data_IF_786501781710
#
_entry.id   IF_786501781710
#
_cell.length_a   1.000
_cell.length_b   1.000
_cell.length_c   1.000
_cell.angle_alpha   90.00
_cell.angle_beta   90.00
_cell.angle_gamma   90.00
#
_symmetry.space_group_name_H-M   'P 1'
#
loop_
_entity.id
_entity.type
_entity.pdbx_description
1 polymer ?
#
# COMPACT_ATOMS: atom_id res chain seq x y z
N UNK A 1 -8.89 17.96 -13.53
CA UNK A 1 -8.23 19.23 -13.46
C UNK A 1 -8.95 19.63 -11.99
N UNK A 2 -8.09 20.49 -11.02
CA UNK A 2 -8.87 20.91 -10.21
C UNK A 2 -7.98 22.38 -10.22
N UNK A 3 -9.26 23.66 -9.44
CA UNK A 3 -8.84 24.98 -9.02
C UNK A 3 -9.75 25.53 -8.37
N UNK A 4 -9.78 26.80 -8.66
CA UNK A 4 -10.71 28.14 -8.35
C UNK A 4 -11.47 28.78 -9.28
N UNK A 5 -12.50 29.15 -9.43
CA UNK A 5 -12.87 29.93 -10.58
C UNK A 5 -12.73 31.51 -9.86
N UNK A 6 -13.30 32.80 -11.25
CA UNK A 6 -13.45 33.63 -11.06
C UNK A 6 -14.16 34.44 -9.39
N UNK A 7 -15.18 33.73 -9.23
CA UNK A 7 -16.49 33.77 -8.68
C UNK A 7 -15.84 33.58 -6.80
N UNK A 8 -14.29 32.42 -7.19
CA UNK A 8 -14.46 32.34 -5.67
C UNK A 8 -15.03 31.04 -4.96
N UNK A 9 -15.03 30.35 -6.52
CA UNK A 9 -15.72 28.68 -5.84
C UNK A 9 -15.15 27.69 -6.44
N UNK A 10 -14.55 26.59 -5.35
CA UNK A 10 -13.78 25.71 -6.03
C UNK A 10 -14.41 24.66 -7.04
N UNK A 11 -13.69 24.39 -7.96
CA UNK A 11 -14.30 23.11 -9.15
C UNK A 11 -13.40 22.12 -9.58
N UNK A 12 -14.08 21.10 -9.86
CA UNK A 12 -13.51 19.71 -10.61
C UNK A 12 -13.84 19.60 -11.86
N UNK A 13 -12.75 18.94 -12.70
CA UNK A 13 -13.07 18.46 -14.02
C UNK A 13 -12.73 17.60 -14.53
N UNK A 14 -13.27 16.19 -14.60
CA UNK A 14 -12.59 15.01 -15.47
C UNK A 14 -12.17 15.47 -16.83
N UNK A 15 -10.88 15.19 -16.99
CA UNK A 15 -10.48 15.14 -18.49
C UNK A 15 -9.97 13.59 -18.77
N UNK A 16 -10.77 13.02 -19.86
CA UNK A 16 -10.28 11.74 -20.04
C UNK A 16 -10.29 12.11 -21.81
N UNK A 17 -10.17 10.54 -22.78
CA UNK A 17 -9.87 10.88 -24.05
C UNK A 17 -11.21 10.99 -24.81
N UNK A 18 -11.95 11.07 -24.11
CA UNK A 18 -13.33 11.53 -24.84
C UNK A 18 -13.55 12.63 -24.35
N UNK A 19 -13.30 14.09 -24.16
CA UNK A 19 -13.16 14.97 -23.82
C UNK A 19 -13.11 15.16 -22.13
N UNK A 20 -13.78 16.67 -22.33
CA UNK A 20 -14.07 16.93 -20.64
C UNK A 20 -15.39 16.65 -20.47
N UNK A 21 -15.61 16.02 -19.38
CA UNK A 21 -16.66 15.87 -18.40
C UNK A 21 -16.85 16.45 -17.45
N UNK A 22 -17.09 18.08 -17.47
CA UNK A 22 -17.70 18.55 -16.06
C UNK A 22 -18.62 18.24 -15.03
N UNK A 23 -18.10 18.42 -13.97
CA UNK A 23 -19.26 17.31 -13.08
C UNK A 23 -19.85 18.76 -11.78
N UNK A 24 -18.95 19.46 -11.44
CA UNK A 24 -19.41 20.34 -10.30
C UNK A 24 -18.92 21.94 -10.06
N UNK A 25 -19.77 22.82 -9.84
CA UNK A 25 -19.51 23.92 -8.98
C UNK A 25 -20.48 23.76 -7.69
N UNK A 26 -19.82 23.07 -6.30
CA UNK A 26 -20.52 22.66 -5.37
C UNK A 26 -19.75 23.02 -4.31
N UNK A 27 -21.04 23.64 -3.55
CA UNK A 27 -20.78 23.70 -1.67
C UNK A 27 -20.93 22.68 -1.32
N UNK A 28 -20.99 21.13 -1.92
CA UNK A 28 -20.62 20.11 -1.24
C UNK A 28 -19.16 19.32 -1.53
N UNK A 29 -18.68 18.32 -0.78
CA UNK A 29 -17.64 17.88 -1.10
C UNK A 29 -17.84 16.29 -2.23
N UNK A 30 -17.75 16.99 -3.01
CA UNK A 30 -17.83 15.89 -4.66
C UNK A 30 -16.26 15.76 -5.15
N UNK A 31 -16.32 14.25 -5.26
CA UNK A 31 -15.13 14.38 -6.32
C UNK A 31 -15.16 13.29 -7.43
N UNK A 32 -14.19 12.85 -8.21
CA UNK A 32 -14.18 11.82 -8.91
C UNK A 32 -12.37 11.19 -8.87
N UNK A 33 -12.49 10.03 -9.18
CA UNK A 33 -10.86 9.17 -9.27
C UNK A 33 -10.77 9.03 -10.54
N UNK A 34 -9.54 8.58 -10.69
CA UNK A 34 -8.70 8.16 -12.09
C UNK A 34 -8.03 7.34 -11.54
N UNK A 35 -7.95 5.80 -13.07
CA UNK A 35 -6.83 5.12 -12.38
C UNK A 35 -7.04 3.79 -12.49
N UNK A 36 -6.63 2.39 -12.13
CA UNK A 36 -6.94 1.36 -12.17
C UNK A 36 -7.45 1.18 -10.65
N UNK A 37 -7.17 1.64 -9.54
CA UNK A 37 -7.31 1.89 -7.99
C UNK A 37 -8.45 2.08 -7.81
N UNK A 38 -9.55 2.72 -9.08
CA UNK A 38 -10.78 3.53 -8.71
C UNK A 38 -11.63 3.08 -7.68
N UNK A 39 -11.80 1.15 -8.31
CA UNK A 39 -12.77 0.86 -7.28
C UNK A 39 -12.18 0.35 -5.72
N UNK A 40 -10.86 0.37 -5.83
CA UNK A 40 -10.36 0.33 -4.10
C UNK A 40 -10.35 1.81 -3.38
N UNK A 41 -10.46 2.93 -3.94
CA UNK A 41 -10.99 4.03 -3.81
C UNK A 41 -12.31 3.80 -3.12
N UNK A 42 -13.20 4.31 -4.00
CA UNK A 42 -14.72 3.88 -3.58
C UNK A 42 -15.05 2.74 -2.36
N UNK A 43 -14.22 1.77 -2.35
CA UNK A 43 -14.33 0.41 -1.44
C UNK A 43 -13.67 1.31 -0.47
N UNK A 44 -13.01 1.75 -0.09
CA UNK A 44 -12.41 2.46 1.37
C UNK A 44 -13.07 3.56 1.95
N UNK A 45 -13.98 4.42 0.92
CA UNK A 45 -14.81 5.87 1.35
C UNK A 45 -15.89 5.14 1.64
N UNK A 46 -16.86 4.03 1.05
CA UNK A 46 -17.56 3.39 1.43
C UNK A 46 -17.64 2.40 2.86
N UNK A 47 -16.55 2.01 3.04
CA UNK A 47 -16.59 1.43 4.03
C UNK A 47 -16.56 2.09 5.23
N UNK A 48 -15.66 3.21 5.32
CA UNK A 48 -15.35 4.37 6.45
C UNK A 48 -16.83 5.13 6.71
N UNK A 49 -18.04 4.94 5.55
CA UNK A 49 -18.65 6.03 5.62
C UNK A 49 -18.40 7.48 6.12
N UNK A 50 -17.19 7.63 5.18
CA UNK A 50 -16.81 9.49 5.18
C UNK A 50 -17.53 10.34 5.18
N UNK A 51 -17.85 11.50 5.95
CA UNK A 51 -18.73 12.50 5.91
C UNK A 51 -17.49 13.72 6.79
N UNK A 52 -16.60 13.92 5.61
CA UNK A 52 -15.69 15.24 6.50
C UNK A 52 -16.06 16.20 6.34
N UNK A 53 -16.36 16.52 7.83
CA UNK A 53 -16.84 18.41 8.38
C UNK A 53 -15.86 19.15 7.97
N UNK A 54 -14.52 19.02 7.51
CA UNK A 54 -13.32 20.11 7.10
C UNK A 54 -12.59 19.70 7.01
N UNK A 55 -11.30 20.97 6.24
CA UNK A 55 -10.61 20.55 5.32
C UNK A 55 -8.92 19.40 5.73
N UNK A 56 -9.47 19.39 6.98
CA UNK A 56 -8.17 18.64 7.68
C UNK A 56 -8.61 17.18 7.92
N UNK A 57 -9.84 16.65 8.39
CA UNK A 57 -10.71 15.30 7.61
C UNK A 57 -10.69 15.41 6.71
N UNK A 58 -10.54 15.93 5.61
CA UNK A 58 -10.65 15.91 4.06
C UNK A 58 -9.28 14.90 3.75
N UNK A 59 -7.97 16.10 4.18
CA UNK A 59 -7.02 15.55 4.16
C UNK A 59 -6.14 14.57 4.46
N UNK A 60 -7.17 13.76 5.76
CA UNK A 60 -6.61 12.43 6.54
C UNK A 60 -7.38 11.53 5.66
N UNK A 61 -8.60 11.56 5.21
CA UNK A 61 -9.12 10.63 4.86
C UNK A 61 -8.87 10.17 2.89
N UNK A 62 -8.75 11.26 2.39
CA UNK A 62 -8.11 11.35 1.17
C UNK A 62 -6.68 10.81 1.29
N UNK A 63 -5.98 11.12 2.49
CA UNK A 63 -4.65 10.27 2.37
C UNK A 63 -4.41 9.02 2.62
N UNK A 64 -5.50 8.40 3.70
CA UNK A 64 -5.71 6.96 4.04
C UNK A 64 -6.50 6.09 2.56
N UNK A 65 -7.44 6.42 1.61
CA UNK A 65 -8.01 6.10 0.89
C UNK A 65 -6.69 5.87 0.03
N UNK A 66 -6.01 6.97 -0.29
CA UNK A 66 -4.91 6.47 -1.90
C UNK A 66 -3.91 5.42 -1.00
N UNK A 67 -4.02 5.56 0.49
CA UNK A 67 -2.70 4.46 1.02
C UNK A 67 -3.46 3.36 0.57
N UNK A 68 -4.67 2.88 0.95
CA UNK A 68 -5.68 1.77 1.23
C UNK A 68 -5.17 1.60 -0.29
N UNK A 69 -5.82 1.89 -1.63
CA UNK A 69 -5.52 1.88 -3.19
C UNK A 69 -4.23 1.53 -2.99
N UNK A 70 -2.81 1.95 -2.41
CA UNK A 70 -1.45 1.75 -2.92
C UNK A 70 -1.41 0.11 -2.20
N UNK A 71 -2.24 -0.30 -1.28
CA UNK A 71 -1.74 -1.13 -0.63
C UNK A 71 -2.40 -2.43 -1.24
N UNK A 72 -3.57 -2.42 -1.70
CA UNK A 72 -4.64 -3.34 -2.13
C UNK A 72 -4.86 -3.18 -3.64
N UNK A 73 -4.13 -2.35 -4.67
CA UNK A 73 -3.79 -2.31 -6.05
C UNK A 73 -2.68 -2.51 -6.96
N UNK A 74 -2.09 -3.55 -7.43
CA UNK A 74 -0.97 -3.94 -7.68
C UNK A 74 -0.45 -3.13 -8.93
N UNK A 75 -1.20 -1.92 -9.06
CA UNK A 75 -0.90 -1.06 -10.17
C UNK A 75 -0.79 0.24 -9.56
N UNK A 76 -1.15 0.40 -7.69
CA UNK A 76 -0.89 1.67 -7.40
C UNK A 76 0.58 1.38 -6.48
N UNK A 77 0.86 2.58 -6.29
CA UNK A 77 2.39 2.65 -4.98
C UNK A 77 3.19 3.49 -5.27
N UNK A 78 4.52 3.49 -5.00
CA UNK A 78 5.45 4.88 -4.66
C UNK A 78 5.06 5.40 -3.84
N UNK A 79 4.85 7.02 -3.92
CA UNK A 79 4.85 7.89 -3.08
C UNK A 79 3.17 8.58 -3.34
N UNK A 80 2.52 8.24 -1.51
CA UNK A 80 1.24 9.18 -1.50
C UNK A 80 1.56 10.78 -1.76
N UNK A 81 1.14 11.42 -2.79
CA UNK A 81 1.27 12.94 -2.70
C UNK A 81 -0.44 13.40 -2.59
N UNK A 82 -0.77 13.99 -1.57
CA UNK A 82 -1.99 15.40 -1.53
C UNK A 82 -1.61 16.31 -2.25
N UNK A 83 -2.61 17.16 -2.62
CA UNK A 83 -2.36 18.47 -2.55
C UNK A 83 -3.40 19.54 -2.10
N UNK A 84 -3.53 20.38 -1.82
CA UNK A 84 -4.33 21.44 -1.28
C UNK A 84 -4.13 22.21 -1.79
N UNK A 85 -5.93 22.91 -3.03
CA UNK A 85 -5.66 23.58 -3.90
C UNK A 85 -6.67 24.83 -2.83
N UNK A 86 -5.86 25.90 -3.16
CA UNK A 86 -6.68 26.94 -2.15
C UNK A 86 -6.69 28.21 -3.22
N UNK A 87 -7.38 29.28 -3.27
CA UNK A 87 -7.64 29.96 -4.50
C UNK A 87 -6.50 31.16 -4.90
N UNK A 88 -5.44 30.93 -3.91
CA UNK A 88 -4.05 31.61 -4.38
C UNK A 88 -3.18 30.99 -4.71
N UNK A 89 -3.06 29.53 -4.66
CA UNK A 89 -2.18 28.84 -4.52
C UNK A 89 -2.01 27.32 -4.61
N UNK A 90 -1.30 26.36 -4.59
CA UNK A 90 -1.50 25.24 -4.77
C UNK A 90 -0.43 24.48 -3.60
N UNK A 91 -0.50 24.04 -2.42
CA UNK A 91 0.44 23.77 -1.38
C UNK A 91 0.42 21.73 -1.52
N UNK A 92 1.49 21.66 -1.82
CA UNK A 92 2.08 20.20 -1.33
C UNK A 92 1.26 19.67 -0.09
N UNK A 93 0.90 19.22 0.61
CA UNK A 93 0.05 19.00 1.83
C UNK A 93 0.54 18.09 2.82
N UNK A 94 0.60 16.90 1.91
CA UNK A 94 1.42 15.50 2.33
C UNK A 94 2.39 14.68 1.15
N UNK A 95 3.47 14.25 1.67
CA UNK A 95 4.14 13.16 0.45
C UNK A 95 4.49 12.36 1.60
N UNK A 96 4.30 11.47 1.26
CA UNK A 96 5.55 9.92 1.82
C UNK A 96 5.59 9.02 0.96
N UNK A 97 6.55 8.16 1.05
CA UNK A 97 6.72 7.03 0.85
C UNK A 97 5.45 5.64 1.22
N UNK A 98 4.64 4.66 0.50
CA UNK A 98 3.19 4.05 1.10
C UNK A 98 3.76 3.19 2.56
N UNK A 99 5.03 2.88 2.65
CA UNK A 99 5.48 2.21 3.71
C UNK A 99 5.62 3.04 5.10
N UNK A 100 5.67 4.23 4.92
CA UNK A 100 5.82 5.36 5.99
C UNK A 100 4.42 6.01 6.18
N UNK A 101 3.85 6.05 5.36
CA UNK A 101 2.45 6.55 5.31
C UNK A 101 1.82 4.84 5.80
N UNK A 102 2.45 3.77 5.57
CA UNK A 102 1.63 2.83 6.02
C UNK A 102 1.74 2.91 7.81
N UNK A 103 3.07 3.49 8.75
CA UNK A 103 3.30 3.62 9.55
C UNK A 103 2.61 4.21 10.72
N UNK A 104 2.27 5.97 9.80
CA UNK A 104 1.77 7.25 10.62
C UNK A 104 0.02 6.80 10.54
N UNK A 105 -0.50 5.84 9.54
CA UNK A 105 -1.81 5.74 9.75
C UNK A 105 -2.04 4.54 10.12
N UNK A 106 -1.79 3.31 10.41
CA UNK A 106 -1.30 1.69 11.19
C UNK A 106 -2.74 1.44 11.57
N UNK A 107 -2.99 1.66 12.64
CA UNK A 107 -4.49 2.29 13.31
C UNK A 107 -5.43 2.15 12.51
N UNK A 108 -5.87 2.74 11.61
CA UNK A 108 -6.86 3.06 10.36
C UNK A 108 -7.12 2.13 9.73
N UNK A 109 -5.89 1.19 9.47
CA UNK A 109 -5.91 0.35 8.09
C UNK A 109 -5.34 -1.71 8.85
N UNK A 110 -5.21 -1.30 10.12
CA UNK A 110 -4.72 -2.69 10.91
C UNK A 110 -5.46 -4.09 10.18
N UNK A 111 -7.49 -3.48 10.58
CA UNK A 111 -8.17 -4.42 10.00
C UNK A 111 -8.41 -4.61 8.71
N UNK A 112 -7.90 -3.91 7.50
CA UNK A 112 -7.55 -4.78 6.60
C UNK A 112 -6.42 -5.19 5.96
N UNK A 113 -5.56 -5.42 6.69
CA UNK A 113 -4.29 -6.05 6.57
C UNK A 113 -4.07 -7.76 7.30
N UNK A 114 -5.33 -7.78 7.56
CA UNK A 114 -5.30 -9.15 8.68
C UNK A 114 -5.51 -10.18 7.54
N UNK A 115 -5.70 -10.28 6.15
CA UNK A 115 -5.55 -10.91 5.37
C UNK A 115 -3.95 -11.13 4.08
N UNK A 116 -3.18 -10.22 5.12
CA UNK A 116 -2.14 -10.03 4.35
C UNK A 116 -0.67 -10.41 5.26
N UNK A 117 0.48 -10.66 4.25
CA UNK A 117 1.55 -10.81 5.06
C UNK A 117 2.37 -10.29 4.22
N UNK A 118 3.89 -9.63 4.84
CA UNK A 118 4.66 -9.17 4.48
C UNK A 118 5.77 -10.04 4.19
N UNK A 119 6.61 -10.14 2.82
CA UNK A 119 7.34 -10.34 2.09
C UNK A 119 8.67 -9.94 1.64
N UNK A 120 9.97 -10.11 1.86
CA UNK A 120 11.15 -9.51 1.78
C UNK A 120 12.04 -10.74 0.54
N UNK A 121 12.21 -9.98 -0.45
CA UNK A 121 12.81 -10.58 -1.46
C UNK A 121 14.63 -9.96 -1.27
N UNK A 122 15.32 -10.40 -1.18
CA UNK A 122 16.70 -9.46 -1.71
C UNK A 122 16.88 -9.54 -3.28
N UNK A 123 17.32 -8.18 -3.25
CA UNK A 123 17.35 -7.36 -4.24
C UNK A 123 18.63 -7.55 -5.22
N UNK A 124 19.72 -8.22 -4.45
CA UNK A 124 20.92 -8.54 -5.24
C UNK A 124 20.61 -9.96 -5.84
N UNK A 125 19.80 -10.93 -5.96
CA UNK A 125 19.71 -11.87 -6.38
C UNK A 125 18.42 -11.92 -7.14
N UNK A 126 17.46 -10.65 -7.00
CA UNK A 126 16.08 -10.52 -7.85
C UNK A 126 16.36 -9.09 -8.03
N UNK A 127 16.80 -9.25 -9.60
CA UNK A 127 16.93 -7.75 -10.15
C UNK A 127 15.61 -7.04 -10.71
N UNK A 128 14.91 -6.26 -9.57
CA UNK A 128 13.37 -5.89 -10.28
C UNK A 128 13.40 -5.45 -11.67
N UNK A 129 12.69 -6.41 -12.74
CA UNK A 129 12.26 -6.13 -13.71
C UNK A 129 10.29 -6.51 -13.68
N UNK A 130 9.74 -5.71 -14.67
CA UNK A 130 8.15 -6.09 -14.77
C UNK A 130 8.15 -7.82 -14.90
N UNK A 131 9.20 -8.66 -15.95
CA UNK A 131 9.44 -10.13 -15.84
C UNK A 131 9.28 -10.78 -14.32
N UNK A 132 9.98 -10.47 -13.82
CA UNK A 132 10.11 -10.61 -12.41
C UNK A 132 8.81 -10.57 -11.60
N UNK A 133 8.50 -9.42 -11.48
CA UNK A 133 7.18 -8.98 -10.91
C UNK A 133 6.01 -10.31 -10.94
N UNK A 134 5.71 -10.47 -12.76
CA UNK A 134 5.04 -11.12 -13.05
C UNK A 134 5.26 -12.91 -12.70
N UNK A 135 7.05 -13.49 -12.58
CA UNK A 135 7.03 -14.48 -12.15
C UNK A 135 7.03 -14.76 -10.54
N UNK A 136 7.16 -13.48 -9.58
CA UNK A 136 6.59 -13.89 -7.86
C UNK A 136 5.37 -13.85 -8.11
N UNK A 137 4.41 -12.96 -9.12
CA UNK A 137 3.04 -13.65 -8.53
C UNK A 137 2.62 -14.62 -9.07
N UNK A 138 3.64 -15.14 -9.73
CA UNK A 138 2.73 -16.80 -10.53
C UNK A 138 3.86 -17.93 -9.64
N UNK A 139 4.93 -17.80 -8.59
CA UNK A 139 5.16 -18.31 -8.10
C UNK A 139 4.46 -18.06 -6.60
N UNK A 140 3.75 -17.71 -5.88
CA UNK A 140 3.38 -17.25 -4.59
C UNK A 140 1.73 -18.04 -5.10
N UNK A 141 1.30 -17.62 -6.68
CA UNK A 141 0.16 -18.78 -7.21
C UNK A 141 0.19 -20.70 -7.03
N UNK A 142 1.42 -20.59 -7.78
CA UNK A 142 2.12 -22.23 -7.05
C UNK A 142 1.92 -22.67 -5.76
N UNK A 143 2.84 -21.45 -4.75
CA UNK A 143 2.92 -21.82 -3.08
C UNK A 143 1.84 -21.85 -2.51
N UNK A 144 0.88 -21.07 -2.96
CA UNK A 144 -0.47 -20.76 -1.97
C UNK A 144 -1.68 -21.28 -3.00
N UNK A 145 -1.81 -22.23 -3.85
CA UNK A 145 -2.96 -22.61 -4.57
C UNK A 145 -4.12 -22.12 -4.19
N UNK A 146 -4.63 -22.01 -2.94
CA UNK A 146 -6.00 -21.98 -3.26
C UNK A 146 -6.63 -20.30 -1.87
N UNK A 147 -5.46 -20.31 -1.49
CA UNK A 147 -5.71 -18.96 -1.10
C UNK A 147 -4.99 -17.77 -1.38
N UNK A 148 -4.14 -17.46 -2.29
CA UNK A 148 -3.09 -16.68 -2.84
C UNK A 148 -4.49 -15.76 -3.73
N UNK A 149 -4.43 -14.64 -3.25
CA UNK A 149 -5.06 -13.21 -4.22
C UNK A 149 -4.31 -12.69 -4.76
N UNK A 150 -3.23 -12.04 -4.27
CA UNK A 150 -2.40 -10.89 -4.99
C UNK A 150 -1.20 -10.27 -4.45
N UNK A 151 -0.09 -9.89 -5.09
CA UNK A 151 0.59 -9.11 -4.41
C UNK A 151 1.53 -7.64 -4.97
N UNK A 152 1.60 -6.62 -3.89
CA UNK A 152 1.80 -5.39 -4.21
C UNK A 152 3.20 -5.02 -3.44
N UNK A 153 3.82 -4.20 -4.38
CA UNK A 153 5.19 -4.11 -3.80
C UNK A 153 5.09 -2.64 -3.12
N UNK A 154 5.57 -2.81 -2.19
CA UNK A 154 5.56 -1.65 -0.93
C UNK A 154 6.70 -0.59 -1.31
N UNK A 155 7.67 -1.37 -1.20
CA UNK A 155 9.05 -0.72 -1.30
C UNK A 155 10.02 -1.52 -1.95
N UNK A 156 11.19 -0.41 -2.70
CA UNK A 156 12.48 -0.95 -3.36
C UNK A 156 13.27 -0.58 -2.33
N UNK A 157 14.00 -1.26 -1.65
CA UNK A 157 15.31 -0.97 -0.78
C UNK A 157 16.67 -1.33 -1.23
N UNK A 158 17.91 -1.48 -1.20
CA UNK A 158 18.95 -1.28 -1.76
C UNK A 158 19.39 -3.45 -1.11
N UNK A 159 18.82 -3.74 -0.49
CA UNK A 159 19.11 -4.63 -0.17
C UNK A 159 17.88 -5.54 -0.24
N UNK A 160 16.42 -5.50 -0.01
CA UNK A 160 15.29 -5.99 -0.14
C UNK A 160 14.16 -5.62 -0.48
N UNK A 161 13.24 -5.91 -1.63
CA UNK A 161 12.05 -5.60 -2.02
C UNK A 161 11.31 -6.39 -0.92
N UNK A 162 10.04 -4.82 -0.44
CA UNK A 162 9.21 -5.11 0.29
C UNK A 162 7.81 -5.59 -0.48
N UNK A 163 7.50 -6.82 -0.62
CA UNK A 163 6.12 -7.00 -0.96
C UNK A 163 5.18 -7.44 0.01
N UNK A 164 3.58 -6.88 0.19
CA UNK A 164 2.78 -7.00 0.92
C UNK A 164 1.36 -8.34 -0.04
N UNK A 165 1.39 -9.33 0.61
CA UNK A 165 0.79 -10.59 -0.51
C UNK A 165 -0.14 -10.46 0.27
N UNK A 166 -1.43 -10.74 -0.32
CA UNK A 166 -2.67 -11.16 -0.14
C UNK A 166 -3.31 -12.27 -0.10
N UNK A 167 -4.66 -12.77 0.42
CA UNK A 167 -5.39 -14.15 0.84
C UNK A 167 -6.90 -13.61 1.41
N UNK A 168 -7.36 -15.13 0.54
CA UNK A 168 -8.66 -14.97 0.75
C UNK A 168 -9.09 -15.07 2.04
N UNK A 169 -8.30 -16.07 3.30
CA UNK A 169 -8.51 -15.96 4.02
C UNK A 169 -7.66 -15.25 5.51
N UNK A 170 -8.04 -14.64 5.87
CA UNK A 170 -7.04 -14.55 7.65
C UNK A 170 -5.98 -15.05 7.63
N UNK A 171 -4.76 -14.70 7.99
CA UNK A 171 -3.31 -15.32 8.04
C UNK A 171 -3.08 -16.02 8.75
N UNK A 172 -3.33 -15.59 10.20
CA UNK A 172 -2.97 -15.97 12.05
C UNK A 172 -2.36 -17.72 11.61
N UNK A 173 -3.52 -19.00 10.78
CA UNK A 173 -3.25 -20.15 10.94
C UNK A 173 -2.02 -19.91 9.94
N UNK A 174 -2.09 -19.64 8.91
CA UNK A 174 -0.85 -19.40 7.98
C UNK A 174 0.35 -19.22 8.04
N UNK A 175 0.11 -17.84 8.92
CA UNK A 175 1.48 -17.66 9.27
C UNK A 175 2.15 -18.39 10.55
N UNK A 176 1.43 -18.75 11.43
CA UNK A 176 1.66 -20.03 12.83
C UNK A 176 2.64 -20.99 11.91
N UNK A 177 1.66 -21.81 10.44
CA UNK A 177 2.24 -22.91 10.12
C UNK A 177 3.26 -22.89 9.26
N UNK A 178 3.93 -21.35 8.46
CA UNK A 178 4.80 -20.98 7.91
C UNK A 178 5.97 -20.65 9.23
N UNK A 179 5.44 -20.22 10.55
CA UNK A 179 6.55 -19.74 11.50
C UNK A 179 6.95 -21.20 11.78
N UNK A 180 6.48 -22.31 12.22
CA UNK A 180 6.81 -23.86 12.64
C UNK A 180 7.86 -24.29 11.68
N UNK A 181 7.22 -24.33 10.20
CA UNK A 181 8.05 -25.06 9.71
C UNK A 181 9.83 -24.14 8.87
N UNK A 182 9.40 -23.49 9.94
CA UNK A 182 11.38 -22.50 9.90
C UNK A 182 11.60 -22.34 11.15
N UNK A 183 11.47 -22.82 11.86
CA UNK A 183 12.19 -22.74 13.05
C UNK A 183 14.05 -22.59 13.17
N UNK A 184 14.58 -23.37 12.48
CA UNK A 184 15.76 -24.11 12.17
C UNK A 184 16.72 -22.91 11.29
N UNK A 185 16.80 -21.82 12.03
CA UNK A 185 17.32 -20.86 10.83
C UNK A 185 18.82 -19.52 11.54
N UNK A 186 19.23 -19.47 9.96
CA UNK A 186 20.82 -18.62 10.02
C UNK A 186 20.09 -16.96 9.40
N UNK A 187 19.68 -16.71 10.18
CA UNK A 187 19.27 -14.70 9.83
C UNK A 187 19.58 -13.99 10.32
N UNK A 188 20.56 -12.53 9.96
CA UNK A 188 21.10 -11.36 10.04
C UNK A 188 20.53 -11.21 11.60
N UNK A 189 21.28 -11.46 12.64
CA UNK A 189 20.93 -11.15 13.93
C UNK A 189 20.20 -9.82 14.14
N UNK A 190 20.05 -8.54 13.77
CA UNK A 190 19.84 -7.43 13.30
C UNK A 190 18.40 -7.43 12.73
N UNK A 191 18.06 -8.31 11.74
CA UNK A 191 16.56 -8.79 11.35
C UNK A 191 15.38 -9.15 12.54
N UNK A 192 16.46 -10.24 12.63
CA UNK A 192 15.92 -11.50 13.91
C UNK A 192 15.52 -10.49 15.31
N UNK A 193 16.31 -9.60 15.71
CA UNK A 193 16.07 -8.16 16.17
C UNK A 193 15.06 -8.10 16.55
N UNK A 194 14.79 -7.59 15.49
CA UNK A 194 12.91 -6.22 14.95
C UNK A 194 11.94 -7.30 14.39
N UNK A 195 12.16 -8.64 14.01
CA UNK A 195 11.56 -9.51 13.20
C UNK A 195 11.29 -10.78 14.25
N UNK A 196 9.93 -10.68 15.00
CA UNK A 196 10.08 -12.18 16.24
C UNK A 196 9.28 -12.73 15.12
N UNK A 197 9.31 -12.94 14.14
CA UNK A 197 8.20 -13.62 12.88
C UNK A 197 8.45 -13.66 11.89
N UNK A 198 9.90 -14.09 11.51
CA UNK A 198 9.93 -14.81 10.07
C UNK A 198 10.16 -16.21 9.81
N UNK A 199 9.39 -16.72 9.03
CA UNK A 199 9.77 -17.88 8.34
C UNK A 199 9.88 -17.42 7.22
N UNK A 200 10.41 -18.89 6.65
CA UNK A 200 10.43 -18.86 5.09
C UNK A 200 9.80 -19.77 4.11
N UNK A 201 10.31 -19.24 3.04
CA UNK A 201 9.49 -20.75 1.73
C UNK A 201 10.70 -20.60 0.82
N UNK A 202 11.61 -21.65 1.08
CA UNK A 202 12.96 -22.16 0.21
C UNK A 202 12.01 -21.90 -1.21
N UNK A 203 12.65 -20.59 -1.93
CA UNK A 203 12.37 -20.66 -3.59
C UNK A 203 13.54 -20.85 -4.17
N UNK A 204 13.61 -21.68 -4.61
CA UNK A 204 14.97 -22.36 -5.63
C UNK A 204 16.21 -22.17 -4.82
N UNK A 205 16.57 -22.59 -3.77
CA UNK A 205 17.60 -22.01 -2.33
C UNK A 205 18.05 -20.99 -1.59
N UNK A 206 17.09 -20.06 -2.19
CA UNK A 206 16.95 -18.37 -1.59
C UNK A 206 15.63 -18.16 -0.53
N UNK A 207 16.31 -17.77 0.83
CA UNK A 207 15.18 -17.45 1.82
C UNK A 207 14.32 -16.30 1.62
N UNK A 208 13.17 -16.28 1.42
CA UNK A 208 12.56 -15.47 1.81
C UNK A 208 11.97 -15.12 3.24
N UNK A 209 12.35 -13.97 3.42
CA UNK A 209 11.58 -13.09 4.83
C UNK A 209 10.29 -12.69 4.79
N UNK A 210 9.23 -13.70 5.92
CA UNK A 210 8.00 -13.24 5.93
C UNK A 210 7.51 -12.39 7.14
N UNK A 211 6.70 -11.90 7.09
CA UNK A 211 6.07 -11.48 8.48
C UNK A 211 4.33 -10.90 8.68
N UNK A 212 4.16 -11.29 10.25
CA UNK A 212 2.40 -10.11 9.63
C UNK A 212 2.89 -8.69 10.30
N UNK A 213 1.92 -7.92 8.94
CA UNK A 213 1.74 -6.65 9.05
C UNK A 213 1.43 -5.51 10.51
N UNK A 214 2.33 -5.94 11.09
CA UNK A 214 1.96 -5.45 12.56
C UNK A 214 2.77 -3.81 12.67
N UNK A 215 2.79 -2.91 13.49
CA UNK A 215 3.12 -1.39 13.31
C UNK A 215 4.58 -1.23 13.84
N UNK A 216 4.84 -2.91 14.72
CA UNK A 216 6.27 -2.50 15.13
C UNK A 216 7.30 -3.43 13.25
N UNK A 217 6.90 -4.30 12.82
CA UNK A 217 7.30 -4.18 11.81
C UNK A 217 7.77 -3.69 10.65
N UNK A 218 6.29 -2.53 10.68
CA UNK A 218 6.17 -1.61 9.50
C UNK A 218 7.28 -0.64 9.84
N UNK A 219 7.30 -0.41 10.97
CA UNK A 219 8.42 0.93 11.64
C UNK A 219 10.08 0.04 11.23
N UNK A 220 9.84 -1.14 11.98
CA UNK A 220 11.52 -1.79 11.62
C UNK A 220 12.02 -2.17 9.96
N UNK A 221 10.82 -1.93 9.40
CA UNK A 221 11.08 -1.77 7.80
C UNK A 221 11.64 -0.78 7.39
N UNK A 222 11.12 0.02 7.98
CA UNK A 222 11.17 1.85 7.10
C UNK A 222 12.72 1.56 7.73
N UNK A 223 13.24 1.63 9.02
CA UNK A 223 14.78 1.94 9.10
C UNK A 223 15.40 0.50 8.61
N UNK A 224 15.24 -0.45 8.74
CA UNK A 224 16.30 -1.32 7.80
C UNK A 224 16.45 -0.95 6.36
N UNK A 225 15.42 -0.21 5.47
CA UNK A 225 15.43 0.06 4.16
C UNK A 225 15.83 1.91 4.15
N UNK A 226 16.00 2.36 4.67
CA UNK A 226 16.85 3.82 4.78
C UNK A 226 18.30 4.04 4.58
N UNK A 227 18.99 2.93 3.82
CA UNK A 227 20.25 2.83 3.58
C UNK A 227 20.44 2.44 2.42
#
# INVERSE_FOLDING_TARGET
>A
MVGWDASGCPYVYDVNHHGVQCKTKSKRCDGFVNGSSRYKVYEYFNDCNIEDQNSNELLVSVTRTLLYASLFDRKSGGDICVFKVNKKEVILAYQRPVLEALCAHYDALASYLRKSLFFLFHTERYQYTHEHDVYVDKIFGEIFPEDYVENVVLKKGKEYTVRLVHFNKPVDELYEQLRIENLERDVSPHLEAQMEQVGLKQYKKDTILFGMPTQMLVAGLISVLRV
#
